data_IF_887386561670
#
_entry.id   IF_887386561670
#
_cell.length_a   1.000
_cell.length_b   1.000
_cell.length_c   1.000
_cell.angle_alpha   90.00
_cell.angle_beta   90.00
_cell.angle_gamma   90.00
#
_symmetry.space_group_name_H-M   'P 1'
#
loop_
_entity.id
_entity.type
_entity.pdbx_description
1 polymer ?
#
# COMPACT_ATOMS: atom_id res chain seq x y z
N UNK A 1 -3.88 22.75 9.26
CA UNK A 1 -4.72 21.53 7.92
C UNK A 1 -4.33 20.39 8.49
N UNK A 2 -5.60 19.52 9.07
CA UNK A 2 -5.23 17.82 9.25
C UNK A 2 -4.32 17.17 8.78
N UNK A 3 -2.91 16.88 9.52
CA UNK A 3 -1.67 16.28 9.02
C UNK A 3 -2.19 15.03 9.20
N UNK A 4 -3.48 14.21 8.79
CA UNK A 4 -3.75 13.05 8.70
C UNK A 4 -4.35 12.87 7.39
N UNK A 5 -3.45 11.77 6.74
CA UNK A 5 -3.65 11.24 5.12
C UNK A 5 -4.99 10.29 5.59
N UNK A 6 -5.04 9.05 6.59
CA UNK A 6 -6.36 8.65 6.26
C UNK A 6 -7.58 9.02 7.05
N UNK A 7 -8.47 9.08 7.23
CA UNK A 7 -9.73 9.23 8.29
C UNK A 7 -9.28 8.57 9.66
N UNK A 8 -9.69 8.62 10.83
CA UNK A 8 -9.83 7.91 11.79
C UNK A 8 -10.67 6.38 11.55
N UNK A 9 -11.30 6.62 10.99
CA UNK A 9 -12.52 5.73 10.54
C UNK A 9 -11.55 4.30 9.40
N UNK A 10 -10.79 4.99 8.86
CA UNK A 10 -9.87 4.13 7.30
C UNK A 10 -8.90 3.34 8.49
N UNK A 11 -8.25 4.48 9.22
CA UNK A 11 -7.38 3.38 9.90
C UNK A 11 -7.94 2.37 10.97
N UNK A 12 -8.56 2.81 11.75
CA UNK A 12 -8.93 1.59 12.58
C UNK A 12 -9.74 0.48 11.99
N UNK A 13 -10.34 0.63 10.72
CA UNK A 13 -10.46 -0.54 9.65
C UNK A 13 -9.23 -1.24 9.18
N UNK A 14 -8.38 -0.39 8.94
CA UNK A 14 -7.11 -1.43 8.54
C UNK A 14 -6.55 -2.14 9.86
N UNK A 15 -6.52 -1.35 10.50
CA UNK A 15 -5.61 -2.42 11.87
C UNK A 15 -6.78 -3.61 12.14
N UNK A 16 -8.18 -3.49 11.82
CA UNK A 16 -8.60 -4.57 12.22
C UNK A 16 -8.40 -5.69 11.24
N UNK A 17 -7.92 -5.16 9.95
CA UNK A 17 -7.78 -6.41 8.63
C UNK A 17 -6.33 -7.00 9.03
N UNK A 18 -5.32 -5.78 9.22
CA UNK A 18 -4.01 -6.22 9.70
C UNK A 18 -4.15 -7.61 11.18
N UNK A 19 -4.93 -6.87 12.23
CA UNK A 19 -5.28 -8.25 13.21
C UNK A 19 -5.94 -9.36 12.62
N UNK A 20 -6.90 -9.34 11.79
CA UNK A 20 -7.24 -10.42 11.81
C UNK A 20 -6.17 -11.47 10.21
N UNK A 21 -5.33 -10.70 9.47
CA UNK A 21 -4.33 -11.65 8.80
C UNK A 21 -3.68 -11.79 9.50
N UNK A 22 -2.74 -11.23 10.35
CA UNK A 22 -1.65 -11.92 11.16
C UNK A 22 -2.45 -13.17 11.97
N UNK A 23 -3.34 -12.94 12.34
CA UNK A 23 -3.71 -14.15 12.91
C UNK A 23 -4.43 -15.64 12.23
N UNK A 24 -4.58 -15.23 10.95
CA UNK A 24 -5.10 -16.06 9.90
C UNK A 24 -3.65 -16.86 10.05
N UNK A 25 -2.12 -15.65 9.46
CA UNK A 25 -1.19 -16.67 9.28
C UNK A 25 -0.32 -17.33 10.01
N UNK A 26 -0.71 -16.34 11.22
CA UNK A 26 -0.25 -17.55 12.51
C UNK A 26 -0.69 -18.74 12.49
N UNK A 27 -2.44 -19.05 12.31
CA UNK A 27 -2.52 -20.14 12.26
C UNK A 27 -2.54 -21.44 11.01
N UNK A 28 -2.08 -20.66 10.35
CA UNK A 28 -1.36 -21.58 8.85
C UNK A 28 0.23 -21.54 8.93
N UNK A 29 0.62 -21.22 9.80
CA UNK A 29 2.04 -21.74 10.52
C UNK A 29 3.06 -20.81 9.65
N UNK A 30 2.63 -19.80 9.20
CA UNK A 30 3.16 -18.31 8.18
C UNK A 30 3.91 -17.30 8.79
N UNK A 31 4.72 -17.11 8.63
CA UNK A 31 4.82 -15.39 8.62
C UNK A 31 4.48 -14.26 8.10
N UNK A 32 3.86 -13.47 8.35
CA UNK A 32 3.09 -12.56 8.20
C UNK A 32 3.53 -11.20 7.33
N UNK A 33 4.43 -11.19 7.81
CA UNK A 33 5.18 -9.97 7.23
C UNK A 33 5.97 -10.51 5.72
N UNK A 34 6.48 -11.72 5.40
CA UNK A 34 6.80 -12.60 4.48
C UNK A 34 5.24 -12.90 3.35
N UNK A 35 4.52 -13.55 4.06
CA UNK A 35 3.19 -13.92 3.61
C UNK A 35 2.23 -11.68 2.84
N UNK A 36 2.33 -11.04 3.33
CA UNK A 36 2.63 -10.05 2.74
C UNK A 36 3.10 -8.97 2.28
N UNK A 37 4.27 -9.68 1.85
CA UNK A 37 4.83 -9.19 0.50
C UNK A 37 4.79 -10.26 -0.65
N UNK A 38 4.65 -11.33 -0.32
CA UNK A 38 3.93 -12.16 -1.30
C UNK A 38 2.77 -12.15 -1.97
N UNK A 39 1.56 -11.55 -1.44
CA UNK A 39 0.34 -10.89 -1.63
C UNK A 39 0.75 -9.78 -2.89
N UNK A 40 1.48 -8.90 -1.89
CA UNK A 40 1.77 -7.98 -2.86
C UNK A 40 2.30 -7.85 -4.18
N UNK A 41 3.25 -8.65 -4.60
CA UNK A 41 3.83 -9.42 -5.53
C UNK A 41 2.96 -9.60 -6.05
N UNK A 42 2.06 -10.55 -6.17
CA UNK A 42 0.58 -10.98 -6.82
C UNK A 42 -0.12 -10.38 -7.08
N UNK A 43 -0.63 -9.31 -6.32
CA UNK A 43 -1.75 -7.87 -7.11
C UNK A 43 -0.94 -7.17 -8.15
N UNK A 44 0.35 -6.90 -8.10
CA UNK A 44 1.09 -5.95 -9.19
C UNK A 44 1.34 -7.00 -10.46
N UNK A 45 1.43 -8.07 -10.66
CA UNK A 45 1.36 -8.96 -11.75
C UNK A 45 -0.03 -9.14 -12.26
N UNK A 46 -0.83 -9.20 -10.98
CA UNK A 46 -2.67 -9.52 -11.30
C UNK A 46 -2.98 -8.32 -12.08
N UNK A 47 -2.96 -6.48 -11.17
CA UNK A 47 -3.56 -5.36 -12.07
C UNK A 47 -2.63 -5.31 -13.26
N UNK A 48 -0.88 -5.94 -13.79
CA UNK A 48 -0.86 -5.85 -15.00
C UNK A 48 -1.39 -6.57 -15.64
N UNK A 49 -1.53 -7.92 -15.95
CA UNK A 49 -2.48 -8.57 -16.60
C UNK A 49 -3.94 -8.10 -17.01
N UNK A 50 -4.80 -7.68 -16.02
CA UNK A 50 -5.82 -7.24 -16.15
C UNK A 50 -5.84 -5.43 -16.95
N UNK A 51 -5.06 -5.02 -16.66
CA UNK A 51 -5.06 -3.34 -17.41
C UNK A 51 -4.50 -3.75 -19.02
N UNK A 52 -3.44 -4.94 -19.32
CA UNK A 52 -3.00 -5.03 -20.55
C UNK A 52 -4.45 -6.08 -21.11
N UNK A 53 -5.09 -6.67 -20.69
CA UNK A 53 -6.17 -7.06 -20.96
C UNK A 53 -7.64 -5.93 -21.46
N UNK A 54 -7.67 -4.55 -21.18
CA UNK A 54 -8.45 -3.71 -20.69
C UNK A 54 -9.67 -4.16 -19.96
N UNK A 55 -9.45 -4.92 -18.68
CA UNK A 55 -10.67 -5.06 -18.02
C UNK A 55 -10.03 -4.42 -16.42
N UNK A 56 -11.23 -3.46 -16.55
CA UNK A 56 -11.40 -2.23 -15.39
C UNK A 56 -11.32 -3.17 -13.84
N UNK A 57 -11.15 -4.13 -13.57
CA UNK A 57 -11.17 -5.16 -12.88
C UNK A 57 -9.56 -4.13 -11.72
N UNK A 58 -8.51 -4.21 -12.77
CA UNK A 58 -7.00 -3.65 -12.44
C UNK A 58 -7.42 -2.61 -11.40
N UNK A 59 -8.29 -1.66 -11.18
CA UNK A 59 -8.27 -0.80 -10.37
C UNK A 59 -8.82 -1.35 -8.53
N UNK A 60 -9.39 -2.15 -8.70
CA UNK A 60 -10.12 -3.17 -7.44
C UNK A 60 -8.77 -3.69 -6.77
N UNK A 61 -7.75 -4.46 -7.76
CA UNK A 61 -6.73 -4.97 -7.14
C UNK A 61 -5.63 -4.11 -7.03
N UNK A 62 -5.53 -2.53 -7.53
CA UNK A 62 -4.97 -1.23 -7.29
C UNK A 62 -5.31 -1.03 -5.57
N UNK A 63 -6.63 -0.94 -5.48
CA UNK A 63 -6.96 -0.72 -4.18
C UNK A 63 -6.83 -1.74 -2.81
N UNK A 64 -6.88 -3.08 -3.10
CA UNK A 64 -6.66 -4.41 -2.60
C UNK A 64 -5.02 -3.90 -2.12
N UNK A 65 -3.82 -3.77 -3.40
CA UNK A 65 -2.42 -3.93 -2.78
C UNK A 65 -2.09 -2.53 -2.22
N UNK A 66 -3.32 -1.42 -1.98
CA UNK A 66 -2.80 -0.45 -1.38
C UNK A 66 -3.42 -0.76 -0.11
N UNK A 67 -4.55 -1.40 0.51
CA UNK A 67 -4.62 -1.72 1.82
C UNK A 67 -3.01 -2.72 1.98
N UNK A 68 -2.90 -3.58 1.41
CA UNK A 68 -2.09 -4.59 1.74
C UNK A 68 -0.36 -3.73 1.99
N UNK A 69 -0.20 -2.79 1.55
CA UNK A 69 0.77 -2.10 1.88
C UNK A 69 0.65 -1.10 3.25
N UNK A 70 -0.80 -0.58 3.33
CA UNK A 70 -0.49 0.03 4.85
C UNK A 70 -0.97 -1.08 5.88
N UNK A 71 -1.48 -2.75 5.42
CA UNK A 71 -1.19 -3.60 6.59
C UNK A 71 0.75 -4.30 6.88
N UNK A 72 1.38 -3.97 5.81
CA UNK A 72 3.04 -3.96 5.73
C UNK A 72 3.85 -2.81 6.98
N UNK A 73 3.24 -1.33 6.83
CA UNK A 73 3.48 -0.62 7.22
C UNK A 73 3.02 -0.31 8.88
N UNK A 74 1.92 -1.33 9.27
CA UNK A 74 1.28 -1.11 10.61
C UNK A 74 2.27 -3.02 10.85
N UNK A 75 2.60 -3.50 10.40
CA UNK A 75 3.24 -4.78 10.54
C UNK A 75 4.82 -4.39 11.49
N UNK A 76 5.10 -2.85 10.80
CA UNK A 76 6.47 -2.68 11.58
C UNK A 76 6.27 -1.58 12.40
N UNK A 77 4.98 -1.49 12.63
CA UNK A 77 4.64 -0.54 13.67
C UNK A 77 5.02 1.01 13.34
N UNK A 78 4.70 1.06 12.50
CA UNK A 78 4.98 2.69 11.49
C UNK A 78 3.76 2.91 11.46
N UNK A 79 3.89 4.63 11.41
CA UNK A 79 2.38 5.36 11.60
C UNK A 79 1.97 5.70 9.87
N UNK A 80 0.89 5.32 9.30
CA UNK A 80 0.83 5.10 7.87
C UNK A 80 0.55 6.88 7.32
N UNK A 81 0.41 7.66 8.33
CA UNK A 81 0.23 8.97 7.92
C UNK A 81 1.84 9.54 7.83
N UNK A 82 2.78 9.36 8.77
CA UNK A 82 3.87 9.50 8.64
C UNK A 82 4.73 8.95 7.31
N UNK A 83 4.61 7.57 7.20
CA UNK A 83 5.15 7.51 6.40
C UNK A 83 4.46 7.78 4.79
N UNK A 84 3.24 8.46 4.45
CA UNK A 84 2.88 9.20 3.48
C UNK A 84 3.05 10.10 3.27
N UNK A 85 3.12 11.09 4.38
CA UNK A 85 3.51 12.77 4.22
C UNK A 85 5.01 12.58 3.61
N UNK A 86 5.97 11.48 4.50
CA UNK A 86 7.27 11.38 4.09
C UNK A 86 7.43 11.00 1.93
N UNK A 87 6.09 10.58 1.70
CA UNK A 87 6.56 9.76 0.17
C UNK A 87 5.73 11.22 -0.46
N UNK A 88 5.22 11.90 0.20
CA UNK A 88 4.78 13.07 -1.09
C UNK A 88 5.82 14.46 -0.63
N UNK A 89 6.53 14.35 0.30
CA UNK A 89 7.05 15.15 -0.04
C UNK A 89 8.12 15.11 -0.81
N UNK A 90 8.44 13.56 -0.65
CA UNK A 90 9.68 13.01 -1.84
C UNK A 90 9.42 12.77 -2.89
N UNK A 91 8.07 12.74 -3.44
CA UNK A 91 7.73 12.27 -4.72
C UNK A 91 7.35 13.76 -5.27
N UNK A 92 7.27 15.06 -4.62
CA UNK A 92 7.03 16.39 -5.05
C UNK A 92 8.73 16.72 -5.54
N UNK A 93 9.58 16.64 -4.69
CA UNK A 93 10.64 17.08 -5.33
C UNK A 93 11.32 16.08 -6.65
N UNK A 94 11.05 14.82 -6.13
CA UNK A 94 11.74 13.83 -7.68
C UNK A 94 10.50 14.47 -8.73
N UNK A 95 9.46 14.50 -9.06
CA UNK A 95 8.61 15.22 -9.68
C UNK A 95 9.63 16.53 -10.22
N UNK A 96 9.27 17.45 -9.50
CA UNK A 96 10.46 18.79 -9.73
C UNK A 96 11.55 18.15 -10.28
N UNK A 97 12.61 17.40 -10.08
CA UNK A 97 13.58 17.46 -10.87
C UNK A 97 13.70 16.75 -12.31
N UNK A 98 12.63 15.76 -12.32
CA UNK A 98 12.39 15.02 -13.78
C UNK A 98 12.22 16.01 -14.75
N UNK A 99 11.03 17.00 -14.12
CA UNK A 99 10.59 18.02 -15.64
C UNK A 99 11.62 18.80 -15.53
N UNK A 100 12.57 19.16 -14.65
CA UNK A 100 13.93 19.88 -15.26
C UNK A 100 14.83 19.21 -15.98
N UNK A 101 14.99 18.05 -15.73
CA UNK A 101 15.78 17.28 -16.56
C UNK A 101 15.27 17.01 -18.27
N UNK A 102 13.65 16.89 -18.18
CA UNK A 102 13.03 16.89 -19.74
C UNK A 102 13.47 18.23 -20.76
N UNK A 103 13.26 19.10 -19.52
CA UNK A 103 13.09 20.81 -20.50
C UNK A 103 14.71 20.83 -21.15
N UNK A 104 15.39 20.13 -20.52
CA UNK A 104 16.96 20.29 -20.87
C UNK A 104 17.74 20.00 -22.20
#
# INVERSE_FOLDING_TARGET
MSDHVLSKAAIERIKKIHSASALYNEKAGKEHNQRLLELIRHHVEEIKELNDANDRHFLVETGDLAVLCFELMLEHQESIDDIMLKCFDRYDKKLASLLNEEAR
#
